data_IF_128711935194
#
_entry.id   IF_128711935194
#
_cell.length_a   1.000
_cell.length_b   1.000
_cell.length_c   1.000
_cell.angle_alpha   90.00
_cell.angle_beta   90.00
_cell.angle_gamma   90.00
#
_symmetry.space_group_name_H-M   'P 1'
#
loop_
_entity.id
_entity.type
_entity.pdbx_description
1 polymer ?
#
# COMPACT_ATOMS: atom_id res chain seq x y z
N UNK A 1 6.14 42.92 40.96
CA UNK A 1 6.93 41.49 41.05
C UNK A 1 5.29 40.83 40.42
N UNK A 2 4.28 40.96 41.12
CA UNK A 2 2.85 39.80 40.78
C UNK A 2 2.14 39.50 39.11
N UNK A 3 2.44 41.06 38.57
CA UNK A 3 1.37 41.36 37.17
C UNK A 3 2.23 40.89 36.06
N UNK A 4 3.58 40.95 36.09
CA UNK A 4 4.64 40.46 35.21
C UNK A 4 4.50 38.87 35.11
N UNK A 5 4.18 38.09 36.22
CA UNK A 5 4.29 36.45 36.22
C UNK A 5 2.73 35.89 36.16
N UNK A 6 2.19 37.13 36.18
CA UNK A 6 0.55 36.32 35.72
C UNK A 6 0.32 36.55 34.23
N UNK A 7 1.01 37.66 33.60
CA UNK A 7 1.09 37.68 32.18
C UNK A 7 1.94 36.85 31.14
N UNK A 8 2.97 36.70 31.78
CA UNK A 8 3.68 35.52 31.20
C UNK A 8 3.22 33.94 31.51
N UNK A 9 2.09 33.66 32.57
CA UNK A 9 1.63 32.60 32.97
C UNK A 9 0.53 32.55 31.70
N UNK A 10 0.03 33.53 31.22
CA UNK A 10 -1.24 33.61 30.47
C UNK A 10 -0.80 33.11 29.23
N UNK A 11 0.64 34.08 28.51
CA UNK A 11 0.88 33.38 27.48
C UNK A 11 1.24 32.00 27.31
N UNK A 12 1.65 31.34 28.54
CA UNK A 12 1.51 30.43 28.07
C UNK A 12 0.50 28.83 27.82
N UNK A 13 -0.67 29.48 27.83
CA UNK A 13 -1.77 29.18 28.24
C UNK A 13 -2.98 29.40 26.47
N UNK A 14 -2.20 30.03 25.52
CA UNK A 14 -2.41 30.25 24.39
C UNK A 14 -2.30 28.62 23.86
N UNK A 15 -3.87 28.50 23.15
CA UNK A 15 -3.50 26.63 22.53
C UNK A 15 -2.36 26.81 21.63
N UNK A 16 -1.36 26.42 21.19
CA UNK A 16 -0.93 25.95 20.85
C UNK A 16 -1.71 25.35 19.11
N UNK A 17 -1.92 26.40 18.06
CA UNK A 17 -2.42 24.96 16.87
C UNK A 17 -1.89 24.63 16.29
N UNK A 18 -1.77 23.31 17.38
CA UNK A 18 -1.70 22.04 16.37
C UNK A 18 -1.50 22.00 15.09
N UNK A 19 -0.77 22.48 14.50
CA UNK A 19 -0.88 22.33 12.61
C UNK A 19 -0.75 20.56 12.77
N UNK A 20 -1.43 19.86 12.08
CA UNK A 20 -1.34 19.04 11.62
C UNK A 20 -0.22 18.87 11.09
N UNK A 21 0.25 17.80 11.19
CA UNK A 21 1.68 17.78 10.24
C UNK A 21 1.35 16.83 9.34
N UNK A 22 1.63 17.47 8.17
CA UNK A 22 1.12 16.85 6.55
C UNK A 22 1.52 15.25 6.84
N UNK A 23 0.45 14.19 6.79
CA UNK A 23 0.93 12.77 6.58
C UNK A 23 0.87 12.59 5.20
N UNK A 24 1.63 11.40 4.44
CA UNK A 24 1.94 11.18 3.50
C UNK A 24 1.42 9.78 3.48
N UNK A 25 0.41 9.72 2.50
CA UNK A 25 -0.81 8.32 2.20
C UNK A 25 -0.08 7.73 1.47
N UNK A 26 0.20 6.65 1.02
CA UNK A 26 0.59 5.71 -0.12
C UNK A 26 -0.29 5.14 -0.71
N UNK A 27 -0.38 4.89 -1.79
CA UNK A 27 -1.22 3.59 -2.38
C UNK A 27 -0.73 2.80 -3.76
N UNK A 28 -1.28 1.80 -4.14
CA UNK A 28 0.14 1.15 -5.00
C UNK A 28 -0.44 0.66 -6.29
N UNK A 29 -1.61 1.09 -6.34
CA UNK A 29 -2.40 0.78 -7.59
C UNK A 29 -3.44 1.49 -7.98
N UNK A 30 -4.05 1.91 -9.24
CA UNK A 30 -4.91 2.40 -9.55
C UNK A 30 -5.88 1.88 -9.95
N UNK A 31 -6.96 1.51 -9.15
CA UNK A 31 -7.63 0.88 -9.58
C UNK A 31 -8.89 0.50 -8.39
N UNK A 32 -10.26 -0.14 -8.89
CA UNK A 32 -11.30 0.13 -7.93
C UNK A 32 -11.27 -0.43 -6.66
N UNK A 33 -10.38 -1.45 -6.28
CA UNK A 33 -10.03 -1.53 -5.15
C UNK A 33 -9.37 -0.22 -3.87
N UNK A 34 -8.93 1.28 -4.77
CA UNK A 34 -8.22 1.87 -4.25
C UNK A 34 -9.67 3.18 -4.00
N UNK A 35 -10.47 3.05 -4.84
CA UNK A 35 -11.20 3.82 -4.80
C UNK A 35 -11.41 4.88 -3.50
N UNK A 36 -11.54 4.11 -2.56
CA UNK A 36 -11.87 4.37 -0.60
C UNK A 36 -10.82 5.55 -1.29
N UNK A 37 -9.55 5.79 -1.50
CA UNK A 37 -8.53 6.48 -0.65
C UNK A 37 -8.58 8.13 -1.79
N UNK A 38 -9.20 7.67 -2.31
CA UNK A 38 -9.59 9.22 -3.24
C UNK A 38 -10.93 9.40 -3.31
N UNK A 39 -12.02 9.10 -2.85
CA UNK A 39 -13.13 9.43 -2.01
C UNK A 39 -13.21 9.97 -1.14
N UNK A 40 -12.17 9.28 -0.27
CA UNK A 40 -11.49 10.12 1.05
C UNK A 40 -11.08 11.35 1.28
N UNK A 41 -10.24 11.50 -0.15
CA UNK A 41 -9.24 13.23 -0.13
C UNK A 41 -10.40 13.61 -1.02
N UNK A 42 -11.64 13.28 -2.04
CA UNK A 42 -12.61 14.14 -2.38
C UNK A 42 -13.82 14.70 -1.75
N UNK A 43 -14.01 13.73 -1.01
CA UNK A 43 -14.78 13.68 0.16
C UNK A 43 -14.60 14.68 1.59
N UNK A 44 -13.30 15.12 1.27
CA UNK A 44 -12.11 15.80 2.50
C UNK A 44 -12.64 15.35 3.67
N UNK A 45 -12.81 13.79 4.23
CA UNK A 45 -12.64 12.93 4.82
C UNK A 45 -11.49 12.83 5.82
N UNK A 46 -10.30 12.85 5.51
CA UNK A 46 -9.08 13.21 5.90
C UNK A 46 -8.75 14.58 7.06
N UNK A 47 -9.54 15.82 6.25
CA UNK A 47 -9.82 16.73 6.69
C UNK A 47 -10.98 16.84 8.16
N UNK A 48 -11.81 16.23 7.58
CA UNK A 48 -13.44 15.80 8.76
C UNK A 48 -12.33 15.40 10.15
N UNK A 49 -11.42 14.74 10.02
CA UNK A 49 -11.14 13.76 10.91
C UNK A 49 -9.72 14.36 11.47
N UNK A 50 -9.69 15.80 11.16
CA UNK A 50 -8.47 16.77 11.79
C UNK A 50 -6.89 15.72 10.88
N UNK A 51 -6.79 14.89 9.96
CA UNK A 51 -5.67 14.48 8.95
C UNK A 51 -5.50 15.73 7.88
N UNK A 52 -4.45 16.02 7.75
CA UNK A 52 -3.82 16.47 6.54
C UNK A 52 -2.73 15.85 5.91
N UNK A 53 -3.52 15.39 5.00
CA UNK A 53 -3.31 14.11 4.01
C UNK A 53 -2.86 14.41 2.80
N UNK A 54 -1.74 14.14 2.16
CA UNK A 54 -1.15 14.20 0.57
C UNK A 54 -1.24 12.57 0.36
N UNK A 55 -2.15 12.02 -1.25
CA UNK A 55 -2.03 10.98 -1.17
C UNK A 55 -0.82 11.09 -2.34
N UNK A 56 0.12 9.72 -2.57
CA UNK A 56 0.98 9.92 -3.59
C UNK A 56 1.12 8.29 -3.89
N UNK A 57 1.12 8.13 -5.20
CA UNK A 57 1.10 6.64 -5.99
C UNK A 57 2.48 6.14 -6.50
N UNK A 58 3.02 5.11 -5.47
CA UNK A 58 4.19 4.16 -5.67
C UNK A 58 3.83 2.70 -5.68
N UNK A 59 4.19 2.62 -7.17
CA UNK A 59 4.06 1.26 -8.12
C UNK A 59 4.68 0.00 -7.21
N UNK A 60 3.96 -0.79 -6.86
CA UNK A 60 4.22 -1.85 -6.18
C UNK A 60 4.52 -1.91 -4.80
N UNK A 61 3.40 -2.63 -3.92
CA UNK A 61 3.55 -3.22 -2.65
C UNK A 61 5.10 -2.92 -1.75
N UNK A 62 6.04 -3.64 -2.54
CA UNK A 62 7.17 -3.71 -1.85
C UNK A 62 8.11 -2.39 -1.96
N UNK A 63 8.16 -1.53 -2.75
CA UNK A 63 8.17 -0.21 -2.86
C UNK A 63 7.61 0.76 -2.03
N UNK A 64 6.33 0.56 -1.57
CA UNK A 64 5.81 1.26 -0.77
C UNK A 64 5.73 0.75 0.57
N UNK A 65 6.15 -0.53 1.28
CA UNK A 65 6.56 -0.88 1.97
C UNK A 65 7.77 -0.63 2.82
N UNK A 66 8.94 -0.50 1.78
CA UNK A 66 9.81 -0.04 1.68
C UNK A 66 10.08 1.39 2.32
N UNK A 67 9.16 2.86 1.77
CA UNK A 67 8.87 4.33 1.99
C UNK A 67 8.31 4.24 3.51
N UNK A 68 7.61 2.85 4.20
CA UNK A 68 6.97 3.54 5.38
C UNK A 68 8.11 2.77 6.30
N UNK A 69 8.74 1.69 5.94
CA UNK A 69 9.86 1.63 7.24
C UNK A 69 10.58 2.51 6.63
N UNK A 70 11.03 3.12 5.94
CA UNK A 70 12.11 4.38 6.00
C UNK A 70 11.17 5.71 6.59
N UNK A 71 10.12 5.73 6.96
CA UNK A 71 9.38 6.64 7.66
C UNK A 71 9.12 7.75 6.41
N UNK A 72 9.14 7.66 5.66
CA UNK A 72 8.83 8.53 4.66
C UNK A 72 7.59 8.85 4.24
N UNK A 73 6.83 7.74 3.97
CA UNK A 73 4.88 7.42 4.17
C UNK A 73 4.82 6.71 5.67
N UNK A 74 3.76 8.20 6.12
CA UNK A 74 3.03 7.90 7.34
C UNK A 74 2.36 6.45 6.95
N UNK A 75 1.34 6.26 6.21
CA UNK A 75 0.37 4.93 5.89
C UNK A 75 0.68 4.42 4.33
N UNK A 76 0.47 3.19 4.42
CA UNK A 76 0.81 2.94 2.86
C UNK A 76 -0.63 2.01 2.53
N UNK A 77 -1.25 1.73 1.46
CA UNK A 77 -1.93 0.81 1.21
C UNK A 77 -1.27 -0.37 0.54
N UNK A 78 -1.12 -1.69 1.19
CA UNK A 78 0.15 -2.66 0.92
C UNK A 78 -0.31 -3.74 0.84
N UNK A 79 -0.55 -4.60 0.01
CA UNK A 79 -0.72 -5.94 -0.11
C UNK A 79 -0.25 -6.72 1.06
N UNK A 80 -1.27 -7.71 1.89
CA UNK A 80 -0.73 -8.25 3.06
C UNK A 80 1.03 -9.12 2.69
N UNK A 81 0.26 -10.13 1.51
CA UNK A 81 1.96 -10.63 1.46
C UNK A 81 2.90 -9.86 1.38
N UNK A 82 3.09 -8.45 0.90
CA UNK A 82 4.15 -7.62 1.36
C UNK A 82 4.42 -7.43 2.87
N UNK A 83 3.32 -6.77 3.49
CA UNK A 83 3.19 -6.93 4.49
C UNK A 83 3.78 -8.00 5.55
N UNK A 84 3.33 -9.12 5.28
CA UNK A 84 3.75 -9.81 6.18
C UNK A 84 5.18 -10.65 5.87
N UNK A 85 5.66 -10.15 5.02
CA UNK A 85 6.86 -10.49 4.26
C UNK A 85 8.08 -9.52 4.96
N UNK A 86 7.87 -8.35 4.82
CA UNK A 86 8.28 -7.34 5.70
C UNK A 86 8.12 -7.17 7.17
N UNK A 87 7.16 -8.12 7.72
CA UNK A 87 7.50 -8.13 9.55
C UNK A 87 8.13 -9.63 9.52
N UNK A 88 7.85 -10.40 8.76
CA UNK A 88 9.06 -11.97 8.82
C UNK A 88 10.56 -11.35 8.81
N UNK A 89 10.62 -10.68 7.71
CA UNK A 89 12.39 -9.92 7.69
C UNK A 89 12.43 -9.06 9.05
N UNK A 90 11.48 -8.63 9.78
CA UNK A 90 12.29 -8.16 11.13
C UNK A 90 11.87 -6.32 10.62
N UNK A 91 10.70 -6.28 10.23
CA UNK A 91 10.43 -4.85 10.08
C UNK A 91 9.43 -4.12 10.91
N UNK A 92 9.61 -2.92 11.61
CA UNK A 92 8.07 -2.87 12.40
C UNK A 92 7.63 -1.82 11.76
N UNK A 93 6.39 -2.69 11.28
CA UNK A 93 5.26 -2.83 10.69
C UNK A 93 4.25 -2.93 11.33
N UNK A 94 2.61 -2.21 10.97
CA UNK A 94 1.79 -2.82 11.82
C UNK A 94 0.07 -2.31 10.75
N UNK A 95 -0.72 -3.64 10.46
CA UNK A 95 -1.87 -3.55 9.56
C UNK A 95 -3.11 -3.13 10.45
N UNK A 96 -3.39 -1.81 9.92
CA UNK A 96 -4.35 -1.33 10.66
C UNK A 96 -5.38 -1.23 10.16
N UNK A 97 -5.97 -2.33 8.91
CA UNK A 97 -7.02 -2.27 8.59
C UNK A 97 -7.13 -3.28 7.00
N UNK A 98 -7.72 -4.22 7.24
CA UNK A 98 -8.06 -4.45 5.90
C UNK A 98 -9.36 -4.23 4.70
N UNK A 99 -8.78 -3.70 3.80
CA UNK A 99 -10.28 -3.84 2.44
C UNK A 99 -10.31 -4.76 2.01
N UNK A 100 -9.55 -5.66 1.36
CA UNK A 100 -9.83 -6.45 0.50
C UNK A 100 -9.32 -7.46 1.48
N UNK A 101 -9.52 -9.09 1.35
CA UNK A 101 -9.71 -9.88 1.60
C UNK A 101 -9.42 -11.13 0.91
N UNK A 102 -9.39 -10.49 -0.39
CA UNK A 102 -8.94 -11.59 -1.57
C UNK A 102 -7.83 -11.17 -2.21
N UNK A 103 -7.22 -12.08 -3.19
CA UNK A 103 -6.28 -11.73 -4.07
C UNK A 103 -7.10 -11.24 -5.51
N UNK A 104 -7.46 -9.85 -5.86
CA UNK A 104 -8.60 -9.56 -6.98
C UNK A 104 -7.30 -9.13 -8.31
N UNK A 105 -7.05 -10.55 -8.77
CA UNK A 105 -6.37 -10.83 -10.15
C UNK A 105 -7.03 -11.40 -11.29
N UNK A 106 -6.71 -10.94 -12.26
CA UNK A 106 -6.83 -11.70 -13.62
C UNK A 106 -5.80 -12.10 -14.01
N UNK A 107 -5.69 -13.26 -14.56
CA UNK A 107 -4.71 -13.15 -15.66
C UNK A 107 -4.93 -13.37 -17.06
N UNK A 108 -4.35 -11.92 -17.83
CA UNK A 108 -4.75 -12.07 -19.16
C UNK A 108 -3.57 -12.15 -20.10
N UNK A 109 -3.93 -12.55 -21.38
CA UNK A 109 -2.81 -13.24 -22.29
C UNK A 109 -3.70 -12.90 -23.28
N UNK A 110 -2.37 -12.87 -24.15
CA UNK A 110 -3.13 -12.91 -25.69
C UNK A 110 -3.62 -13.71 -26.30
N UNK A 111 -4.78 -13.42 -27.43
CA UNK A 111 -5.94 -14.15 -27.49
C UNK A 111 -5.61 -15.22 -28.59
N UNK A 112 -4.24 -15.51 -28.95
CA UNK A 112 -4.02 -17.38 -29.50
C UNK A 112 -3.59 -18.15 -28.22
N UNK A 113 -3.87 -17.80 -26.58
CA UNK A 113 -3.64 -18.60 -26.16
C UNK A 113 -5.13 -18.48 -25.26
N UNK A 114 -5.63 -20.59 -25.17
CA UNK A 114 -6.83 -20.76 -25.16
C UNK A 114 -6.46 -21.81 -24.03
N UNK A 115 -5.60 -22.52 -23.58
CA UNK A 115 -5.36 -23.17 -22.42
C UNK A 115 -4.02 -22.76 -21.41
N UNK A 116 -4.33 -23.84 -20.42
CA UNK A 116 -3.28 -23.09 -19.12
C UNK A 116 -2.15 -23.75 -19.76
N UNK A 117 -1.67 -25.19 -20.46
CA UNK A 117 -1.19 -25.52 -20.99
C UNK A 117 0.13 -24.79 -22.37
N UNK A 118 -1.36 -23.95 -22.50
CA UNK A 118 -0.34 -22.88 -23.93
C UNK A 118 0.59 -21.97 -23.22
N UNK A 119 0.78 -21.93 -21.46
CA UNK A 119 1.60 -20.83 -20.95
C UNK A 119 3.18 -20.94 -20.87
N UNK A 120 3.28 -22.40 -20.95
CA UNK A 120 4.40 -23.52 -20.69
C UNK A 120 5.06 -23.01 -21.90
N UNK A 121 6.42 -22.14 -21.37
CA UNK A 121 7.79 -21.71 -22.18
C UNK A 121 7.03 -20.06 -22.66
N UNK A 122 6.03 -19.60 -21.99
CA UNK A 122 5.56 -18.14 -21.89
C UNK A 122 6.10 -17.47 -20.68
N UNK A 123 6.32 -16.44 -20.64
CA UNK A 123 6.72 -15.41 -19.44
C UNK A 123 5.44 -14.30 -19.05
N UNK A 124 5.21 -14.34 -17.60
CA UNK A 124 4.00 -13.98 -16.91
C UNK A 124 4.85 -12.58 -16.43
N UNK A 125 4.21 -11.53 -16.72
CA UNK A 125 4.97 -10.01 -16.33
C UNK A 125 3.84 -9.89 -14.69
N UNK A 126 4.60 -9.24 -13.96
CA UNK A 126 4.86 -9.02 -12.23
C UNK A 126 5.01 -7.77 -12.43
N UNK A 127 4.59 -6.59 -11.04
CA UNK A 127 5.35 -5.50 -10.85
C UNK A 127 6.22 -5.84 -10.45
N UNK A 128 6.59 -6.53 -9.13
CA UNK A 128 8.00 -6.76 -8.78
C UNK A 128 7.62 -8.38 -7.96
N UNK A 129 8.76 -8.97 -7.72
CA UNK A 129 9.09 -9.71 -7.13
C UNK A 129 8.48 -9.79 -5.61
N UNK A 130 8.01 -10.69 -5.10
CA UNK A 130 7.32 -10.28 -3.48
C UNK A 130 6.16 -9.04 -3.46
N UNK A 131 6.01 -9.15 -4.96
CA UNK A 131 4.75 -8.02 -4.63
C UNK A 131 3.27 -8.86 -4.75
N UNK A 132 2.19 -8.19 -4.54
CA UNK A 132 0.62 -8.71 -4.09
C UNK A 132 0.69 -9.59 -5.65
N UNK A 133 1.01 -9.15 -6.97
CA UNK A 133 1.08 -9.59 -8.13
C UNK A 133 1.88 -11.19 -8.02
N UNK A 134 3.09 -11.11 -7.90
CA UNK A 134 4.01 -12.01 -7.56
C UNK A 134 2.91 -13.31 -6.93
N UNK A 135 2.51 -12.71 -5.90
CA UNK A 135 1.96 -13.82 -5.06
C UNK A 135 0.92 -14.57 -5.70
N UNK A 136 -0.45 -13.61 -6.45
CA UNK A 136 -1.34 -13.59 -7.26
C UNK A 136 -0.97 -14.84 -8.04
N UNK A 137 0.39 -14.34 -8.99
CA UNK A 137 0.68 -15.21 -10.10
C UNK A 137 1.11 -16.98 -9.92
N UNK A 138 2.00 -16.14 -8.72
CA UNK A 138 2.63 -17.99 -8.26
C UNK A 138 0.99 -18.80 -7.39
N UNK A 139 0.44 -18.24 -7.24
CA UNK A 139 -0.69 -19.11 -6.43
C UNK A 139 -1.65 -19.46 -7.68
N UNK A 140 -1.88 -18.57 -8.71
CA UNK A 140 -3.02 -19.14 -10.04
C UNK A 140 -2.13 -20.06 -10.61
N UNK A 141 -0.20 -19.93 -11.22
CA UNK A 141 0.24 -20.70 -12.09
C UNK A 141 -0.51 -22.36 -10.98
N UNK A 142 0.05 -22.70 -9.77
CA UNK A 142 -0.26 -23.47 -9.22
C UNK A 142 -1.48 -23.94 -9.16
N UNK A 143 -2.59 -23.22 -9.31
CA UNK A 143 -3.73 -23.76 -9.23
C UNK A 143 -4.34 -24.17 -10.91
N UNK A 144 -3.51 -23.75 -12.06
CA UNK A 144 -3.30 -24.35 -13.30
C UNK A 144 -2.47 -25.18 -13.78
N UNK A 145 -1.80 -26.03 -12.36
CA UNK A 145 -1.27 -27.36 -12.36
C UNK A 145 -0.02 -27.07 -13.58
N UNK A 146 0.89 -25.58 -13.32
CA UNK A 146 2.09 -25.26 -13.70
C UNK A 146 2.54 -24.91 -12.37
N UNK A 147 4.23 -25.16 -12.78
CA UNK A 147 5.72 -24.59 -11.97
C UNK A 147 5.55 -23.08 -12.22
N UNK A 148 5.68 -22.52 -11.23
CA UNK A 148 5.91 -21.09 -11.14
C UNK A 148 7.84 -21.32 -11.87
N UNK A 149 7.97 -20.54 -12.49
CA UNK A 149 9.66 -19.83 -13.04
C UNK A 149 9.92 -21.12 -13.45
N UNK A 150 9.24 -22.25 -13.49
CA UNK A 150 10.01 -23.71 -14.49
C UNK A 150 9.08 -23.79 -15.49
N UNK A 151 7.69 -23.63 -15.30
CA UNK A 151 7.16 -23.96 -17.05
C UNK A 151 6.81 -22.58 -17.72
N UNK A 152 6.34 -21.71 -16.80
CA UNK A 152 6.07 -20.13 -16.32
C UNK A 152 7.41 -19.17 -15.79
N UNK A 153 7.86 -18.58 -16.29
CA UNK A 153 9.05 -17.80 -16.19
C UNK A 153 8.23 -16.48 -15.20
N UNK A 154 8.46 -16.06 -14.21
CA UNK A 154 8.18 -14.77 -13.92
C UNK A 154 8.61 -13.34 -14.09
N UNK A 155 8.40 -12.38 -14.76
CA UNK A 155 9.29 -11.32 -14.91
C UNK A 155 8.92 -10.04 -14.28
#
# INVERSE_FOLDING_TARGET
MSLVLCFLLALALLPRSAYSQQQTLAFSSVDSPNANWYIAKEKQFYKKYGLDAELIYIPSSTTTISAVVAGSVAVGNISGGATANAAVGGASVVAVGCFINTLPYELIVHGSIRSAQQLKGKSLGISRVGSSSDVAARVLLKELKLEPDKDVPIL
#
